data_IF_988719948570
#
_entry.id   IF_988719948570
#
_cell.length_a   1.000
_cell.length_b   1.000
_cell.length_c   1.000
_cell.angle_alpha   90.00
_cell.angle_beta   90.00
_cell.angle_gamma   90.00
#
_symmetry.space_group_name_H-M   'P 1'
#
loop_
_entity.id
_entity.type
_entity.pdbx_description
1 polymer ?
#
# COMPACT_ATOMS: atom_id res chain seq x y z
N UNK A 1 0.45 -26.89 -9.34
CA UNK A 1 1.20 -26.46 -8.41
C UNK A 1 1.92 -25.04 -7.73
N UNK A 2 2.02 -23.96 -7.25
CA UNK A 2 2.78 -23.08 -7.04
C UNK A 2 4.17 -23.41 -7.20
N UNK A 3 4.92 -22.79 -7.81
CA UNK A 3 6.72 -22.84 -7.65
C UNK A 3 6.89 -21.35 -7.08
N UNK A 4 7.89 -21.88 -5.76
CA UNK A 4 8.44 -20.68 -5.19
C UNK A 4 9.63 -20.60 -5.34
N UNK A 5 10.03 -19.14 -5.14
CA UNK A 5 11.37 -18.23 -5.90
C UNK A 5 12.15 -17.41 -4.54
N UNK A 6 13.50 -17.89 -4.36
CA UNK A 6 13.65 -17.21 -2.79
C UNK A 6 14.00 -15.22 -3.41
N UNK A 7 13.99 -15.45 -5.16
CA UNK A 7 14.19 -14.04 -5.18
C UNK A 7 14.16 -13.87 -6.84
N UNK A 8 14.04 -12.62 -6.92
CA UNK A 8 13.68 -12.18 -8.67
C UNK A 8 14.70 -12.33 -9.75
N UNK A 9 14.60 -13.36 -10.44
CA UNK A 9 15.12 -13.34 -11.71
C UNK A 9 15.33 -12.15 -13.01
N UNK A 10 15.99 -12.23 -13.55
CA UNK A 10 16.52 -11.38 -14.79
C UNK A 10 15.21 -11.53 -15.45
N UNK A 11 14.96 -12.64 -15.60
CA UNK A 11 13.78 -12.91 -16.37
C UNK A 11 12.74 -12.78 -15.89
N UNK A 12 12.53 -13.10 -14.60
CA UNK A 12 10.93 -13.07 -13.60
C UNK A 12 11.09 -11.19 -13.80
N UNK A 13 11.68 -10.45 -13.36
CA UNK A 13 11.67 -9.34 -13.52
C UNK A 13 11.50 -8.39 -14.78
N UNK A 14 12.27 -8.73 -15.99
CA UNK A 14 11.40 -8.51 -17.25
C UNK A 14 10.14 -8.96 -17.68
N UNK A 15 9.64 -10.18 -17.37
CA UNK A 15 7.89 -10.50 -16.90
C UNK A 15 7.66 -9.72 -16.65
N UNK A 16 7.48 -9.65 -15.53
CA UNK A 16 7.39 -8.66 -14.40
C UNK A 16 6.57 -7.23 -15.02
N UNK A 17 7.71 -5.93 -15.22
CA UNK A 17 7.93 -4.90 -15.94
C UNK A 17 7.11 -4.84 -17.15
N UNK A 18 6.99 -5.93 -17.78
CA UNK A 18 6.46 -5.97 -19.26
C UNK A 18 4.64 -6.04 -19.19
N UNK A 19 3.95 -6.62 -18.28
CA UNK A 19 2.70 -6.46 -17.67
C UNK A 19 2.06 -4.95 -18.13
N UNK A 20 1.09 -4.88 -18.60
CA UNK A 20 0.46 -3.65 -18.68
C UNK A 20 -0.38 -3.30 -17.57
N UNK A 21 -0.31 -4.15 -16.31
CA UNK A 21 -0.71 -3.50 -14.65
C UNK A 21 -0.71 -4.53 -13.96
N UNK A 22 -0.57 -4.60 -12.48
CA UNK A 22 -0.33 -5.30 -11.39
C UNK A 22 -1.34 -4.75 -10.23
N UNK A 23 -1.42 -5.57 -9.38
CA UNK A 23 -2.63 -5.70 -8.13
C UNK A 23 -1.73 -5.26 -7.22
N UNK A 24 -2.11 -4.20 -5.90
CA UNK A 24 -1.78 -4.41 -4.81
C UNK A 24 -3.37 -4.89 -3.69
N UNK A 25 -2.60 -5.67 -2.96
CA UNK A 25 -3.45 -6.25 -2.02
C UNK A 25 -2.77 -6.07 -0.55
N UNK A 26 -3.56 -5.66 0.52
CA UNK A 26 -3.13 -5.19 1.90
C UNK A 26 -4.36 -5.28 2.49
N UNK A 27 -4.25 -5.77 3.89
CA UNK A 27 -5.43 -6.02 4.92
C UNK A 27 -4.55 -5.31 6.26
N UNK A 28 -5.68 -4.78 7.05
CA UNK A 28 -5.52 -4.76 8.46
C UNK A 28 -5.53 -5.85 9.25
N UNK A 29 -4.61 -5.53 10.25
CA UNK A 29 -4.73 -6.75 11.26
C UNK A 29 -5.96 -6.89 11.82
N UNK A 30 -7.30 -5.93 12.00
CA UNK A 30 -7.98 -6.51 12.26
C UNK A 30 -8.77 -5.03 11.37
N UNK A 31 -10.77 -5.59 10.93
CA UNK A 31 -10.84 -4.65 10.93
C UNK A 31 -12.23 -5.34 9.45
N UNK A 32 -13.10 -4.75 8.74
CA UNK A 32 -13.82 -5.35 7.77
C UNK A 32 -13.38 -5.69 6.67
N UNK A 33 -12.49 -4.78 6.14
CA UNK A 33 -12.16 -4.45 4.67
C UNK A 33 -11.10 -4.82 4.12
N UNK A 34 -11.06 -5.74 3.16
CA UNK A 34 -10.05 -6.09 2.14
C UNK A 34 -9.30 -4.95 1.84
N UNK A 35 -8.52 -4.40 1.19
CA UNK A 35 -8.11 -3.65 -0.06
C UNK A 35 -7.39 -4.03 -0.95
N UNK A 36 -7.23 -4.32 -2.13
CA UNK A 36 -6.94 -4.84 -3.32
C UNK A 36 -7.10 -3.57 -4.41
N UNK A 37 -6.61 -2.89 -5.14
CA UNK A 37 -6.16 -1.74 -6.23
C UNK A 37 -5.09 -2.12 -7.32
N UNK A 38 -5.99 -2.30 -8.80
CA UNK A 38 -5.31 -1.97 -9.96
C UNK A 38 -4.58 -1.10 -10.42
N UNK A 39 -3.62 -1.50 -11.08
CA UNK A 39 -2.66 -0.26 -10.81
C UNK A 39 -2.14 -0.77 -12.27
N UNK A 40 -1.93 0.26 -13.07
CA UNK A 40 -0.70 0.47 -14.67
C UNK A 40 0.12 1.30 -14.41
N UNK A 41 0.56 0.98 -15.87
CA UNK A 41 2.21 1.72 -16.03
C UNK A 41 3.12 1.17 -15.24
N UNK A 42 3.02 -0.11 -15.38
CA UNK A 42 4.46 -0.69 -14.34
C UNK A 42 5.93 -0.29 -14.19
N UNK A 43 6.13 0.31 -15.82
CA UNK A 43 7.30 0.82 -16.69
C UNK A 43 7.81 2.68 -15.93
N UNK A 44 6.40 3.10 -15.52
CA UNK A 44 6.55 4.58 -14.92
C UNK A 44 6.50 4.38 -13.71
N UNK A 45 6.08 3.26 -12.81
CA UNK A 45 5.20 3.66 -11.31
C UNK A 45 5.63 2.54 -10.57
N UNK A 46 6.36 1.52 -11.28
CA UNK A 46 7.27 0.25 -10.63
C UNK A 46 8.80 0.16 -10.80
N UNK A 47 9.50 -0.21 -9.87
CA UNK A 47 11.01 -0.72 -9.76
C UNK A 47 11.31 -1.74 -8.92
N UNK A 48 12.12 -2.76 -9.87
CA UNK A 48 12.75 -3.43 -9.40
C UNK A 48 14.20 -3.07 -8.72
N UNK A 49 14.34 -3.22 -7.41
CA UNK A 49 16.39 -2.34 -7.25
C UNK A 49 16.94 -3.49 -6.79
N UNK A 50 16.42 -4.68 -6.85
CA UNK A 50 17.85 -5.55 -6.66
C UNK A 50 16.76 -7.02 -5.84
N UNK A 51 17.32 -8.05 -6.45
CA UNK A 51 16.74 -9.81 -6.45
C UNK A 51 15.40 -9.63 -5.56
N UNK A 52 15.42 -8.75 -4.46
CA UNK A 52 14.23 -9.14 -2.97
C UNK A 52 14.06 -7.53 -3.08
N UNK A 53 14.07 -6.58 -3.58
CA UNK A 53 13.54 -5.47 -3.26
C UNK A 53 12.97 -4.50 -4.60
N UNK A 54 11.52 -3.96 -4.09
CA UNK A 54 11.20 -3.65 -5.04
C UNK A 54 10.33 -1.79 -4.65
N UNK A 55 10.02 -1.25 -5.60
CA UNK A 55 9.37 0.21 -5.09
C UNK A 55 8.87 0.72 -6.26
N UNK A 56 7.96 1.86 -5.83
CA UNK A 56 6.82 2.34 -6.20
C UNK A 56 6.26 3.84 -5.51
N UNK A 57 5.89 4.24 -7.10
CA UNK A 57 5.44 6.00 -6.91
C UNK A 57 3.93 6.00 -6.25
N UNK A 58 3.50 6.26 -5.45
CA UNK A 58 1.94 6.33 -5.06
C UNK A 58 1.40 7.54 -5.48
N UNK A 59 0.63 8.10 -6.16
CA UNK A 59 -0.24 9.32 -6.78
C UNK A 59 -1.25 9.19 -6.14
N UNK A 60 -1.55 11.15 -6.17
CA UNK A 60 -2.59 11.25 -5.48
C UNK A 60 -3.76 10.89 -6.28
N UNK A 61 -4.83 11.30 -5.43
CA UNK A 61 -6.56 10.57 -6.45
C UNK A 61 -6.55 9.44 -6.18
N UNK A 62 -6.22 8.33 -5.32
CA UNK A 62 -6.38 6.95 -4.53
C UNK A 62 -6.33 7.51 -3.02
N UNK A 63 -7.37 6.55 -2.31
CA UNK A 63 -7.23 6.76 -0.93
C UNK A 63 -6.05 5.77 -0.08
N UNK A 64 -5.80 5.60 1.24
CA UNK A 64 -5.06 5.86 1.38
C UNK A 64 -4.21 3.90 2.56
N UNK A 65 -5.68 3.48 1.56
CA UNK A 65 -5.42 1.96 2.67
C UNK A 65 -4.22 1.03 2.70
N UNK A 66 -3.57 1.36 1.71
CA UNK A 66 -2.37 0.41 1.58
C UNK A 66 -1.29 0.96 2.68
N UNK A 67 -1.11 2.44 2.21
CA UNK A 67 -0.67 3.22 3.18
C UNK A 67 -0.61 2.68 4.88
N UNK A 68 -2.07 3.02 5.45
CA UNK A 68 -2.35 2.43 6.51
C UNK A 68 -2.16 1.49 6.72
N UNK A 69 -2.41 0.38 6.02
CA UNK A 69 -1.86 -1.04 6.38
C UNK A 69 -0.23 -1.07 6.34
N UNK A 70 0.35 -1.36 5.58
CA UNK A 70 1.57 -0.74 6.13
C UNK A 70 2.66 -0.28 7.22
N UNK A 71 2.30 0.62 7.30
CA UNK A 71 1.84 1.18 8.62
C UNK A 71 1.47 1.03 9.95
N UNK A 72 0.70 -0.31 10.11
CA UNK A 72 0.06 -0.99 11.20
C UNK A 72 1.00 -1.73 11.04
N UNK A 73 0.92 -2.89 10.09
CA UNK A 73 1.33 -4.34 10.19
C UNK A 73 2.65 -4.55 9.19
N UNK A 74 2.69 -3.74 7.88
CA UNK A 74 3.63 -3.85 6.89
C UNK A 74 3.53 -4.75 5.66
N UNK A 75 1.98 -5.72 5.79
CA UNK A 75 2.06 -6.88 4.63
C UNK A 75 1.52 -6.39 3.87
N UNK A 76 1.99 -6.70 2.36
CA UNK A 76 1.30 -6.36 1.22
C UNK A 76 1.61 -7.11 0.10
N UNK A 77 0.74 -7.57 -0.75
CA UNK A 77 1.11 -8.37 -2.00
C UNK A 77 0.86 -8.16 -3.21
N UNK A 78 2.27 -8.11 -3.90
CA UNK A 78 1.90 -7.39 -5.52
C UNK A 78 1.73 -8.51 -6.46
N UNK A 79 0.82 -8.73 -7.33
CA UNK A 79 0.30 -9.60 -8.26
C UNK A 79 0.09 -8.82 -9.67
N UNK A 80 1.35 -9.65 -10.59
CA UNK A 80 1.54 -9.43 -11.81
C UNK A 80 0.56 -10.79 -12.49
N UNK A 81 0.41 -9.87 -13.82
CA UNK A 81 -1.29 -11.32 -14.58
C UNK A 81 -0.96 -10.67 -15.80
N UNK A 82 -0.42 -11.79 -16.92
CA UNK A 82 -0.55 -12.16 -18.03
C UNK A 82 -1.99 -11.90 -18.83
N UNK A 83 -1.77 -11.11 -19.93
CA UNK A 83 -3.38 -10.96 -20.71
C UNK A 83 -3.01 -11.48 -21.66
N UNK A 84 -1.73 -12.12 -22.43
CA UNK A 84 -1.06 -12.06 -23.41
C UNK A 84 -2.13 -13.55 -23.68
N UNK A 85 -1.38 -14.44 -24.51
CA UNK A 85 -1.71 -16.31 -24.95
C UNK A 85 -1.20 -17.01 -24.00
N UNK A 86 -0.31 -16.40 -23.39
CA UNK A 86 0.37 -18.06 -22.25
C UNK A 86 -0.21 -16.69 -20.77
N UNK A 87 -0.92 -18.17 -20.08
CA UNK A 87 -1.61 -17.71 -18.82
C UNK A 87 -0.65 -17.97 -17.63
N UNK A 88 -0.13 -16.41 -17.15
CA UNK A 88 0.55 -16.88 -16.00
C UNK A 88 0.27 -15.08 -14.86
N UNK A 89 0.29 -16.07 -13.77
CA UNK A 89 0.47 -15.29 -12.61
C UNK A 89 1.79 -15.38 -11.45
N UNK A 90 2.36 -14.00 -11.21
CA UNK A 90 3.12 -14.29 -10.60
C UNK A 90 2.99 -13.06 -9.05
N UNK A 91 3.22 -13.30 -7.73
CA UNK A 91 2.84 -12.74 -6.36
C UNK A 91 4.11 -12.88 -5.63
N UNK A 92 4.32 -11.38 -5.52
CA UNK A 92 5.25 -10.93 -4.73
C UNK A 92 4.58 -10.76 -3.08
N UNK A 93 5.15 -11.66 -2.27
CA UNK A 93 4.15 -11.64 -0.67
C UNK A 93 5.69 -10.78 -0.33
N UNK A 94 5.08 -9.62 0.02
CA UNK A 94 6.19 -8.58 0.83
C UNK A 94 5.42 -8.36 2.49
N UNK A 95 7.24 -7.68 3.04
CA UNK A 95 6.58 -6.70 3.46
C UNK A 95 7.11 -5.38 3.50
N UNK A 96 6.46 -3.95 3.74
CA UNK A 96 7.34 -2.90 3.05
C UNK A 96 6.76 -1.89 4.08
N UNK A 97 7.50 -0.51 3.26
CA UNK A 97 7.11 0.69 4.44
C UNK A 97 7.14 1.68 3.51
N UNK A 98 6.32 2.72 4.35
CA UNK A 98 5.93 4.17 3.04
C UNK A 98 6.73 5.22 3.16
N UNK A 99 7.67 5.93 2.57
CA UNK A 99 8.46 6.57 2.61
C UNK A 99 7.35 8.04 1.80
N UNK A 100 7.22 9.20 2.57
CA UNK A 100 6.37 9.95 2.02
C UNK A 100 7.17 11.01 1.52
N UNK A 101 6.79 12.37 0.56
CA UNK A 101 7.04 12.68 -0.10
C UNK A 101 8.04 14.28 0.16
N UNK A 102 7.78 14.60 1.46
CA UNK A 102 8.15 15.71 2.97
C UNK A 102 9.52 14.77 3.75
N UNK A 103 9.84 13.20 3.59
CA UNK A 103 10.80 12.14 4.08
C UNK A 103 11.79 12.46 3.28
N UNK A 104 12.92 12.51 3.60
CA UNK A 104 14.10 12.76 3.43
C UNK A 104 15.22 11.51 2.43
N UNK A 105 14.33 10.28 2.51
CA UNK A 105 14.10 9.20 1.91
C UNK A 105 13.46 8.74 0.40
N UNK A 106 12.48 9.97 0.56
CA UNK A 106 11.97 10.08 -0.94
C UNK A 106 12.54 10.30 -2.55
N UNK A 107 13.18 11.52 -2.17
CA UNK A 107 13.95 11.50 -3.59
C UNK A 107 15.09 10.65 -4.08
N UNK A 108 16.09 9.85 -2.54
CA UNK A 108 16.86 8.81 -3.39
C UNK A 108 16.37 7.70 -3.97
N UNK A 109 15.28 7.35 -3.13
CA UNK A 109 14.34 6.18 -3.78
C UNK A 109 13.91 6.61 -5.53
N UNK A 110 13.27 7.78 -5.38
CA UNK A 110 13.62 7.92 -6.73
C UNK A 110 14.38 8.14 -7.61
N UNK A 111 15.42 8.20 -7.54
CA UNK A 111 16.84 8.32 -8.13
C UNK A 111 16.69 7.24 -8.34
N UNK A 112 16.68 6.26 -7.61
CA UNK A 112 16.87 4.53 -7.76
C UNK A 112 15.94 3.76 -9.08
N UNK A 113 14.74 4.51 -8.91
CA UNK A 113 13.40 4.20 -9.59
C UNK A 113 14.29 4.22 -11.39
N UNK A 114 15.27 5.42 -11.40
CA UNK A 114 15.36 5.49 -12.90
C UNK A 114 14.80 6.91 -12.80
N UNK A 115 14.76 7.82 -11.46
CA UNK A 115 13.61 9.08 -12.43
C UNK A 115 12.20 8.95 -12.54
N UNK A 116 11.40 8.24 -12.11
CA UNK A 116 10.48 7.42 -12.34
C UNK A 116 9.68 8.13 -11.72
N UNK A 117 8.57 9.52 -12.41
CA UNK A 117 8.21 10.13 -11.75
C UNK A 117 6.67 10.41 -12.09
N UNK A 118 5.71 10.38 -11.51
CA UNK A 118 4.29 10.54 -11.56
C UNK A 118 3.88 11.84 -11.02
N UNK A 119 2.47 12.62 -11.76
CA UNK A 119 2.23 13.84 -11.37
C UNK A 119 1.99 13.78 -10.37
N UNK A 120 1.90 14.36 -9.50
CA UNK A 120 1.09 14.19 -8.20
C UNK A 120 1.54 13.12 -7.23
N UNK A 121 3.14 12.56 -7.61
CA UNK A 121 3.52 11.70 -6.35
C UNK A 121 3.85 12.11 -4.94
N UNK A 122 3.37 11.42 -4.38
CA UNK A 122 3.11 11.67 -2.65
C UNK A 122 4.01 10.58 -1.91
N UNK A 123 4.11 9.32 -2.14
CA UNK A 123 4.84 8.51 -1.36
C UNK A 123 5.37 7.21 -2.04
N UNK A 124 6.77 7.30 -2.02
CA UNK A 124 7.40 6.12 -2.00
C UNK A 124 7.19 4.73 -1.69
N UNK A 125 6.48 3.60 -1.64
CA UNK A 125 6.60 2.55 -1.07
C UNK A 125 7.35 1.26 -1.42
N UNK A 126 7.25 0.30 -1.32
CA UNK A 126 8.22 -1.09 -1.13
C UNK A 126 6.74 -2.38 -1.27
N UNK A 127 6.12 -1.62 -2.90
CA UNK A 127 5.24 -2.40 -3.31
C UNK A 127 4.32 -2.02 -4.26
N UNK A 128 4.19 -1.35 -5.61
CA UNK A 128 3.93 -0.45 -6.37
C UNK A 128 2.16 -0.42 -6.91
N UNK A 129 1.17 0.30 -6.83
CA UNK A 129 1.13 1.43 -8.33
C UNK A 129 -0.24 2.45 -7.68
N UNK A 130 -0.68 2.79 -9.27
CA UNK A 130 -2.26 3.54 -9.28
C UNK A 130 -1.39 3.54 -11.09
N UNK A 131 -3.12 3.65 -11.73
CA UNK A 131 -3.28 4.16 -12.90
C UNK A 131 -3.89 2.70 -13.58
N UNK A 132 -5.39 2.54 -13.39
CA UNK A 132 -6.05 1.10 -14.03
C UNK A 132 -6.26 1.40 -15.57
N UNK A 133 -5.47 0.63 -16.66
CA UNK A 133 -5.25 1.01 -17.91
C UNK A 133 -7.02 0.82 -18.39
N UNK A 134 -6.83 1.57 -19.92
CA UNK A 134 -8.32 1.19 -20.27
C UNK A 134 -7.89 0.21 -21.31
N UNK A 135 -9.86 -0.70 -21.50
CA UNK A 135 -9.22 -1.87 -22.51
C UNK A 135 -9.60 -0.42 -24.02
N UNK A 136 -9.03 -0.49 -24.64
CA UNK A 136 -8.94 -0.06 -26.07
C UNK A 136 -8.64 -1.48 -26.99
N UNK A 137 -9.18 -0.75 -28.31
CA UNK A 137 -9.23 -1.50 -29.63
C UNK A 137 -7.85 -0.77 -30.58
N UNK A 138 -6.45 -1.71 -30.76
CA UNK A 138 -6.07 -1.87 -31.55
C UNK A 138 -6.05 -2.32 -32.65
N UNK A 139 -5.79 -1.87 -34.31
CA UNK A 139 -5.68 -2.69 -35.15
C UNK A 139 -4.05 -3.24 -35.42
N UNK A 140 -3.80 -4.52 -35.64
CA UNK A 140 -2.42 -5.09 -36.39
C UNK A 140 -2.77 -4.29 -37.65
N UNK A 141 -1.14 -3.55 -37.67
CA UNK A 141 -0.58 -2.79 -38.78
C UNK A 141 -0.83 -3.90 -39.74
N UNK A 142 0.12 -5.16 -39.85
CA UNK A 142 -0.05 -6.68 -41.26
C UNK A 142 -1.69 -6.71 -41.39
N UNK A 143 -2.00 -7.21 -40.18
CA UNK A 143 -3.59 -8.29 -40.60
C UNK A 143 -4.74 -6.89 -40.37
N UNK A 144 -4.66 -5.96 -40.20
CA UNK A 144 -5.74 -5.03 -39.74
C UNK A 144 -6.80 -5.53 -38.83
N UNK A 145 -6.50 -6.94 -38.26
CA UNK A 145 -7.46 -7.05 -36.88
C UNK A 145 -7.37 -6.27 -35.79
N UNK A 146 -8.68 -6.18 -35.47
CA UNK A 146 -8.75 -5.78 -34.33
C UNK A 146 -8.53 -6.76 -32.95
N UNK A 147 -7.66 -5.75 -32.03
CA UNK A 147 -7.25 -6.16 -31.14
C UNK A 147 -7.25 -5.45 -29.61
N UNK A 148 -7.81 -6.27 -28.76
CA UNK A 148 -7.55 -5.51 -27.40
C UNK A 148 -6.29 -5.00 -26.69
N UNK A 149 -6.18 -4.00 -26.49
CA UNK A 149 -5.01 -3.58 -25.97
C UNK A 149 -5.16 -2.33 -25.07
N UNK A 150 -4.22 -2.67 -24.12
CA UNK A 150 -4.27 -1.97 -22.59
C UNK A 150 -3.77 -0.10 -22.82
N UNK A 151 -4.49 0.81 -22.90
CA UNK A 151 -4.64 2.17 -22.96
C UNK A 151 -4.04 2.51 -21.45
N UNK A 152 -3.01 3.88 -22.08
CA UNK A 152 -3.04 4.77 -20.15
C UNK A 152 -4.10 5.74 -20.71
N UNK A 153 -4.85 5.65 -19.44
CA UNK A 153 -5.63 6.86 -19.15
C UNK A 153 -4.81 7.93 -18.28
N UNK A 154 -5.35 9.36 -19.59
CA UNK A 154 -4.76 10.39 -19.35
C UNK A 154 -4.95 11.01 -18.25
N UNK A 155 -6.39 11.06 -17.69
CA UNK A 155 -7.01 11.48 -16.72
C UNK A 155 -6.80 11.40 -15.36
N UNK A 156 -5.89 10.80 -15.06
CA UNK A 156 -5.35 10.74 -13.40
C UNK A 156 -4.16 11.29 -13.28
N UNK A 157 -3.22 11.67 -14.26
CA UNK A 157 -2.26 12.85 -14.08
C UNK A 157 -2.63 14.11 -14.54
N UNK A 158 -3.76 14.51 -15.12
CA UNK A 158 -4.82 15.62 -15.27
C UNK A 158 -5.89 15.56 -14.09
N UNK A 159 -5.73 14.76 -13.19
CA UNK A 159 -6.47 15.06 -11.61
C UNK A 159 -5.81 15.78 -11.08
N UNK A 160 -4.86 15.12 -11.02
CA UNK A 160 -3.35 15.32 -9.84
C UNK A 160 -2.97 16.92 -10.18
N UNK A 161 -2.33 17.03 -11.72
CA UNK A 161 -2.87 18.61 -11.94
C UNK A 161 -3.63 19.44 -11.71
N UNK A 162 -4.61 18.84 -12.36
CA UNK A 162 -5.99 19.74 -11.76
C UNK A 162 -6.17 20.28 -10.58
N UNK A 163 -5.83 19.38 -9.30
CA UNK A 163 -5.90 19.71 -7.76
C UNK A 163 -4.74 19.81 -7.40
N UNK A 164 -3.49 20.07 -8.09
CA UNK A 164 -2.48 21.03 -8.37
C UNK A 164 -2.34 22.50 -8.56
N UNK A 165 -3.00 22.52 -9.60
CA UNK A 165 -3.03 23.63 -9.96
C UNK A 165 -4.32 24.38 -9.51
N UNK A 166 -5.14 24.28 -8.92
CA UNK A 166 -5.72 24.98 -7.75
C UNK A 166 -5.86 24.84 -6.72
N UNK A 167 -4.43 24.59 -5.97
CA UNK A 167 -3.78 24.46 -4.67
C UNK A 167 -4.54 23.75 -3.92
N UNK A 168 -5.54 22.97 -3.97
CA UNK A 168 -6.79 22.13 -3.29
C UNK A 168 -6.05 20.57 -3.26
N UNK A 169 -4.74 20.31 -3.42
CA UNK A 169 -3.90 19.69 -3.03
C UNK A 169 -4.18 18.91 -1.36
N UNK A 170 -3.70 20.21 -0.74
CA UNK A 170 -3.77 19.92 0.95
C UNK A 170 -5.05 19.52 1.81
N UNK A 171 -6.25 20.25 1.00
CA UNK A 171 -7.33 19.96 1.29
C UNK A 171 -7.99 18.29 1.44
N UNK A 172 -7.37 17.81 0.14
CA UNK A 172 -8.18 16.94 -0.98
C UNK A 172 -7.34 15.31 0.36
N UNK A 173 -5.37 15.45 0.32
CA UNK A 173 -5.18 14.70 1.25
C UNK A 173 -5.87 15.06 2.56
N UNK A 174 -6.26 15.80 3.50
CA UNK A 174 -6.81 15.77 4.86
C UNK A 174 -7.48 15.37 4.75
N UNK A 175 -8.95 15.58 3.84
CA UNK A 175 -10.14 15.10 3.75
C UNK A 175 -10.00 13.14 3.76
N UNK A 176 -9.08 12.69 2.48
CA UNK A 176 -9.30 11.41 2.07
C UNK A 176 -8.40 10.39 2.41
N UNK A 177 -7.13 10.51 2.97
CA UNK A 177 -6.14 10.64 3.24
C UNK A 177 -5.40 10.76 4.29
N UNK A 178 -6.07 10.74 5.48
CA UNK A 178 -5.44 10.86 6.75
C UNK A 178 -6.23 9.40 7.15
N UNK A 179 -6.89 8.57 7.01
CA UNK A 179 -7.72 7.36 7.81
C UNK A 179 -8.16 6.72 6.68
N UNK A 180 -7.65 5.15 7.08
CA UNK A 180 -8.46 4.14 6.28
C UNK A 180 -9.54 4.21 6.95
N UNK A 181 -10.68 3.35 5.62
CA UNK A 181 -12.15 2.61 6.03
C UNK A 181 -12.07 2.28 7.59
N UNK A 182 -11.83 1.48 7.47
CA UNK A 182 -11.01 0.76 9.32
C UNK A 182 -10.73 1.79 10.47
N UNK A 183 -10.44 3.09 10.24
CA UNK A 183 -10.28 4.15 10.90
C UNK A 183 -8.62 4.11 11.16
N UNK A 184 -7.55 3.32 10.61
CA UNK A 184 -6.61 3.57 10.31
C UNK A 184 -5.64 4.86 10.11
N UNK A 185 -4.42 5.59 11.02
CA UNK A 185 -3.70 6.29 10.60
C UNK A 185 -3.01 6.29 9.27
N UNK A 186 -3.40 6.98 8.22
CA UNK A 186 -2.74 7.46 6.97
C UNK A 186 -1.67 8.34 6.86
N UNK A 187 -1.78 8.99 5.50
CA UNK A 187 -0.85 10.22 5.43
C UNK A 187 -0.40 10.85 6.83
N UNK A 188 0.67 10.78 7.50
CA UNK A 188 1.53 11.83 8.33
C UNK A 188 1.48 13.32 7.93
N UNK A 189 1.91 13.72 6.45
CA UNK A 189 1.83 14.80 6.14
C UNK A 189 0.13 15.14 6.26
N UNK A 190 -0.52 14.46 5.77
CA UNK A 190 -2.47 14.96 5.96
C UNK A 190 -2.70 14.78 7.23
N UNK A 191 -2.03 13.96 8.27
CA UNK A 191 -2.53 14.45 9.65
C UNK A 191 -2.20 15.27 10.42
N UNK A 192 -0.61 15.52 10.29
CA UNK A 192 0.10 16.79 10.52
C UNK A 192 -0.97 18.11 9.88
N UNK A 193 -1.40 18.46 8.69
CA UNK A 193 -2.16 19.42 8.10
C UNK A 193 -3.29 19.24 8.95
N UNK A 194 -4.23 18.07 10.15
CA UNK A 194 -5.32 18.06 10.92
C UNK A 194 -5.13 18.51 11.99
N UNK A 195 -4.25 18.94 12.42
CA UNK A 195 -3.06 19.09 13.60
C UNK A 195 -3.00 17.86 14.80
N UNK A 196 -3.27 16.57 14.30
CA UNK A 196 -2.77 15.33 14.87
C UNK A 196 -1.43 15.09 14.94
N UNK A 197 -1.07 14.95 16.03
CA UNK A 197 0.25 14.42 16.54
C UNK A 197 0.52 13.16 16.04
N UNK A 198 1.62 13.08 15.22
CA UNK A 198 2.26 11.95 14.49
C UNK A 198 2.22 11.02 15.51
N UNK A 199 3.17 11.39 16.40
CA UNK A 199 3.50 10.26 17.59
C UNK A 199 2.20 9.45 17.88
N UNK A 200 0.84 9.81 18.52
CA UNK A 200 0.29 9.48 18.53
C UNK A 200 -0.55 8.33 17.08
N UNK A 201 -0.40 8.74 16.52
CA UNK A 201 -1.09 7.89 15.25
C UNK A 201 -0.05 6.42 15.44
N UNK A 202 1.33 7.28 15.51
CA UNK A 202 2.22 5.62 15.30
C UNK A 202 2.44 4.52 16.70
N UNK A 203 1.95 5.45 17.97
CA UNK A 203 1.50 4.93 19.32
C UNK A 203 0.18 4.11 18.86
N UNK A 204 -1.00 4.64 18.27
CA UNK A 204 -2.29 3.70 17.72
C UNK A 204 -1.81 2.79 17.31
N UNK A 205 -0.78 2.54 15.89
CA UNK A 205 -0.49 1.47 15.29
C UNK A 205 0.30 0.75 16.08
N UNK A 206 0.96 0.86 17.25
CA UNK A 206 1.90 0.11 18.36
C UNK A 206 0.62 -0.75 18.91
N UNK A 207 0.15 0.20 19.72
CA UNK A 207 -1.32 -0.55 20.18
C UNK A 207 -1.95 -1.51 19.60
N UNK A 208 -2.79 -1.39 18.25
CA UNK A 208 -3.36 -2.19 17.32
C UNK A 208 -2.48 -3.21 17.14
N UNK A 209 -1.52 -3.09 16.94
CA UNK A 209 -0.38 -4.26 16.77
C UNK A 209 -0.43 -5.34 18.11
N UNK A 210 -0.10 -4.90 19.09
CA UNK A 210 -0.27 -5.80 20.21
C UNK A 210 -0.95 -6.07 21.01
N UNK A 211 -2.57 -5.49 20.82
CA UNK A 211 -4.05 -5.31 21.41
C UNK A 211 -4.30 -6.76 21.80
N UNK A 212 -3.74 -8.14 20.71
CA UNK A 212 -3.82 -9.51 21.41
C UNK A 212 -2.85 -9.66 22.96
N UNK A 213 -1.56 -9.45 22.60
CA UNK A 213 -0.81 -9.20 24.05
C UNK A 213 -1.45 -8.66 24.98
N UNK A 214 -2.00 -7.61 24.87
CA UNK A 214 -2.74 -6.53 25.95
C UNK A 214 -4.22 -7.30 26.50
N UNK A 215 -4.63 -7.98 25.65
CA UNK A 215 -6.13 -8.31 26.21
C UNK A 215 -5.79 -9.55 27.23
N UNK A 216 -4.15 -10.34 26.59
CA UNK A 216 -4.06 -11.58 27.41
C UNK A 216 -3.11 -11.31 28.72
N UNK A 217 -2.39 -9.90 28.71
CA UNK A 217 -1.94 -9.20 30.00
C UNK A 217 -2.96 -8.88 30.69
N UNK A 218 -4.63 -8.38 30.39
CA UNK A 218 -5.34 -7.56 30.88
C UNK A 218 -5.85 -8.59 31.54
N UNK A 219 -6.73 -9.50 30.87
CA UNK A 219 -7.01 -10.90 31.64
C UNK A 219 -6.66 -11.65 32.65
N UNK A 220 -5.21 -11.83 32.39
CA UNK A 220 -4.22 -12.44 33.20
C UNK A 220 -4.27 -11.82 35.04
N UNK A 221 -3.94 -10.15 34.82
CA UNK A 221 -4.15 -9.69 35.53
C UNK A 221 -5.50 -9.37 36.27
N UNK A 222 -6.48 -9.10 35.69
CA UNK A 222 -7.87 -9.31 36.35
C UNK A 222 -8.05 -10.56 36.71
N UNK A 223 -7.72 -11.42 36.55
CA UNK A 223 -7.58 -13.20 37.04
C UNK A 223 -6.92 -13.21 38.35
N UNK A 224 -5.73 -12.61 38.51
CA UNK A 224 -4.86 -12.73 39.53
C UNK A 224 -5.49 -11.70 40.26
N UNK A 225 -5.97 -10.28 40.47
CA UNK A 225 -6.89 -9.40 41.59
C UNK A 225 -7.76 -9.86 41.83
N UNK A 226 -8.93 -11.29 41.23
CA UNK A 226 -10.21 -11.44 41.81
C UNK A 226 -9.49 -12.23 42.49
N UNK A 227 -8.39 -13.62 41.98
CA UNK A 227 -7.80 -14.92 43.24
C UNK A 227 -7.35 -13.66 44.06
N UNK A 228 -6.41 -12.96 44.42
CA UNK A 228 -6.13 -11.91 45.53
C UNK A 228 -7.20 -11.22 46.38
N UNK A 229 -8.58 -11.03 46.00
CA UNK A 229 -9.27 -10.81 46.47
C UNK A 229 -10.31 -11.82 47.05
N UNK A 230 -10.42 -13.05 46.97
CA UNK A 230 -11.46 -14.25 46.94
C UNK A 230 -10.40 -14.72 48.02
N UNK A 231 -9.07 -14.54 48.14
CA UNK A 231 -8.33 -15.14 48.78
C UNK A 231 -8.18 -14.37 50.71
N UNK A 232 -8.31 -13.04 50.35
CA UNK A 232 -8.41 -12.12 51.33
C UNK A 232 -9.90 -11.97 52.25
N UNK A 233 -11.19 -12.12 50.93
CA UNK A 233 -12.35 -12.28 51.84
C UNK A 233 -12.16 -13.70 52.73
N UNK A 234 -11.98 -14.47 52.19
CA UNK A 234 -11.83 -16.03 52.86
C UNK A 234 -11.25 -16.05 53.94
N UNK A 235 -9.92 -15.09 54.44
CA UNK A 235 -9.35 -14.95 55.64
C UNK A 235 -10.29 -13.55 56.72
N UNK A 236 -10.99 -13.18 55.99
CA UNK A 236 -11.82 -12.47 57.02
C UNK A 236 -13.29 -13.57 57.42
N UNK A 237 -13.58 -14.48 56.57
CA UNK A 237 -14.60 -15.17 57.02
C UNK A 237 -14.59 -16.54 58.13
N UNK A 238 -12.99 -16.52 57.79
CA UNK A 238 -12.62 -17.39 58.97
C UNK A 238 -11.61 -17.24 60.49
#
# INVERSE_FOLDING_TARGET
MPIFYDSISNNLRDWALRQSLFFVASAPLRGRHINVSPKGLPDSSFAILSPNKAAYVDSTGSGCETICHLRENGRVTVMFCSFDASPRIMRFFCTGSVVEWNEPGFAPYLKQMGGKFLVGARAVQISCGFGVPELGLTSDPDTKETRPCFINRQRLGEFAQRTLDRGELPGYHQQWNSKSLDGLPGLHSALASQGQYIWWAQFKNVVNRHRETLEIVKTTMAFLFLVMVGLEWARHVH
#
